data_IF_967868447859
#
_entry.id   IF_967868447859
#
_cell.length_a   1.000
_cell.length_b   1.000
_cell.length_c   1.000
_cell.angle_alpha   90.00
_cell.angle_beta   90.00
_cell.angle_gamma   90.00
#
_symmetry.space_group_name_H-M   'P 1'
#
loop_
_entity.id
_entity.type
_entity.pdbx_description
1 polymer ?
#
# COMPACT_ATOMS: atom_id res chain seq x y z
N UNK A 1 9.01 -37.37 6.31
CA UNK A 1 9.48 -37.12 4.63
C UNK A 1 8.17 -36.94 4.24
N UNK A 2 8.48 -35.47 3.29
CA UNK A 2 7.57 -34.69 3.05
C UNK A 2 6.46 -33.65 3.39
N UNK A 3 7.40 -32.40 2.95
CA UNK A 3 6.70 -31.22 4.11
C UNK A 3 5.52 -30.31 3.19
N UNK A 4 5.19 -29.38 4.10
CA UNK A 4 3.96 -28.54 3.77
C UNK A 4 4.10 -27.31 2.99
N UNK A 5 2.91 -27.31 2.06
CA UNK A 5 3.20 -26.68 0.66
C UNK A 5 3.28 -25.42 1.16
N UNK A 6 4.02 -24.73 -0.43
CA UNK A 6 4.21 -23.59 -0.22
C UNK A 6 2.94 -22.47 -0.27
N UNK A 7 2.89 -21.69 1.03
CA UNK A 7 2.32 -20.94 1.44
C UNK A 7 2.92 -19.58 0.76
N UNK A 8 2.51 -18.41 -0.26
CA UNK A 8 3.51 -17.48 -0.61
C UNK A 8 3.64 -16.77 0.47
N UNK A 9 4.93 -16.93 0.96
CA UNK A 9 5.42 -16.21 1.92
C UNK A 9 5.34 -14.93 1.56
N UNK A 10 4.43 -14.23 1.84
CA UNK A 10 4.93 -12.58 2.07
C UNK A 10 6.12 -12.24 2.64
N UNK A 11 7.11 -11.42 2.54
CA UNK A 11 8.22 -11.77 3.19
C UNK A 11 8.07 -11.27 4.69
N UNK A 12 8.64 -11.28 5.67
CA UNK A 12 8.21 -10.81 6.98
C UNK A 12 7.66 -9.44 7.05
N UNK A 13 6.67 -9.43 7.18
CA UNK A 13 6.12 -7.72 7.21
C UNK A 13 6.45 -6.56 8.75
N UNK A 14 7.08 -7.45 9.67
CA UNK A 14 7.76 -7.23 10.50
C UNK A 14 9.07 -6.06 10.59
N UNK A 15 9.59 -6.54 9.38
CA UNK A 15 10.79 -5.32 8.84
C UNK A 15 10.55 -4.48 8.01
N UNK A 16 9.58 -4.84 7.21
CA UNK A 16 9.10 -4.56 6.11
C UNK A 16 7.80 -3.31 5.71
N UNK A 17 6.78 -3.15 6.28
CA UNK A 17 6.42 -1.90 6.23
C UNK A 17 6.87 -0.70 6.27
N UNK A 18 7.37 -0.57 6.95
CA UNK A 18 8.54 0.37 7.39
C UNK A 18 9.61 0.70 5.93
N UNK A 19 10.04 -0.21 5.57
CA UNK A 19 11.13 -0.38 4.39
C UNK A 19 10.23 0.18 3.41
N UNK A 20 8.73 -0.72 2.84
CA UNK A 20 8.00 -0.40 2.21
C UNK A 20 7.62 1.43 1.64
N UNK A 21 7.87 1.51 2.76
CA UNK A 21 7.73 2.87 2.57
C UNK A 21 8.67 4.08 2.72
N UNK A 22 9.85 3.45 3.36
CA UNK A 22 10.97 4.32 3.77
C UNK A 22 11.49 5.48 1.94
N UNK A 23 11.92 6.45 2.42
CA UNK A 23 12.39 7.18 1.52
C UNK A 23 13.19 8.27 1.70
N UNK A 24 14.39 9.05 1.17
CA UNK A 24 15.15 10.00 1.32
C UNK A 24 14.76 11.41 0.56
N UNK A 25 13.98 11.15 0.04
CA UNK A 25 13.01 11.92 -1.07
C UNK A 25 12.46 11.96 -1.92
N UNK A 26 11.42 12.87 -2.08
CA UNK A 26 10.13 12.86 -2.80
C UNK A 26 10.25 11.82 -4.21
N UNK A 27 11.00 11.56 -4.69
CA UNK A 27 11.42 10.90 -5.58
C UNK A 27 11.86 9.77 -5.63
N UNK A 28 11.91 9.46 -4.32
CA UNK A 28 12.13 7.92 -4.14
C UNK A 28 10.69 7.10 -4.07
N UNK A 29 9.89 7.67 -3.75
CA UNK A 29 7.86 8.31 -3.51
C UNK A 29 7.34 7.76 -4.88
N UNK A 30 6.71 6.67 -4.95
CA UNK A 30 5.70 6.25 -5.65
C UNK A 30 4.39 6.32 -5.42
N UNK A 31 3.00 6.76 -6.47
CA UNK A 31 1.86 6.07 -6.28
C UNK A 31 2.21 4.74 -6.98
N UNK A 32 1.49 3.66 -6.29
CA UNK A 32 1.16 2.54 -6.79
C UNK A 32 -0.29 1.78 -6.66
N UNK A 33 -1.02 1.15 -7.48
CA UNK A 33 -1.88 0.37 -6.34
C UNK A 33 -1.50 -1.03 -5.65
N UNK A 34 -1.92 -0.51 -3.93
CA UNK A 34 -1.49 -1.89 -3.59
C UNK A 34 -2.80 -3.30 -3.43
N UNK A 35 -3.82 -2.45 -4.49
CA UNK A 35 -5.01 -3.39 -4.34
C UNK A 35 -5.60 -3.84 -2.88
N UNK A 36 -6.73 -3.51 -3.19
CA UNK A 36 -7.73 -4.00 -1.93
C UNK A 36 -8.45 -5.26 -2.23
N UNK A 37 -9.43 -5.17 -1.22
CA UNK A 37 -10.63 -6.63 -1.42
C UNK A 37 -11.59 -5.58 -2.05
N UNK A 38 -11.80 -4.20 -2.38
CA UNK A 38 -12.78 -3.63 -2.68
C UNK A 38 -12.35 -2.90 -4.19
N UNK A 39 -11.28 -3.34 -4.63
CA UNK A 39 -10.74 -2.83 -6.02
C UNK A 39 -9.22 -2.20 -5.88
N UNK A 40 -9.48 -1.01 -6.31
CA UNK A 40 -8.02 0.03 -6.65
C UNK A 40 -7.64 0.64 -5.36
N UNK A 41 -6.67 0.31 -4.61
CA UNK A 41 -5.88 1.39 -3.64
C UNK A 41 -4.91 1.58 -3.91
N UNK A 42 -4.86 3.74 -4.07
CA UNK A 42 -3.59 4.08 -4.75
C UNK A 42 -3.06 4.00 -3.52
N UNK A 43 -1.40 3.50 -3.07
CA UNK A 43 -0.93 3.93 -2.14
C UNK A 43 0.52 4.81 -2.28
N UNK A 44 0.93 5.55 -1.64
CA UNK A 44 2.28 5.46 -1.16
C UNK A 44 3.29 4.55 -0.88
N UNK A 45 3.97 4.48 -1.41
CA UNK A 45 5.06 3.34 -1.43
C UNK A 45 6.74 3.76 -1.96
N UNK A 46 7.68 3.42 -1.49
CA UNK A 46 8.96 3.63 -2.05
C UNK A 46 8.70 2.93 -4.02
N UNK A 47 9.00 4.06 -4.76
CA UNK A 47 9.24 2.74 -6.00
C UNK A 47 10.15 1.46 -6.25
N UNK A 48 11.24 1.30 -5.46
CA UNK A 48 11.25 -0.08 -5.74
C UNK A 48 10.61 -0.99 -4.84
N UNK A 49 9.77 -0.67 -3.72
CA UNK A 49 8.55 -1.79 -3.12
C UNK A 49 7.66 -2.11 -4.32
N UNK A 50 7.81 -3.70 -4.23
CA UNK A 50 6.93 -4.38 -5.12
C UNK A 50 5.12 -4.03 -4.77
N UNK A 51 4.38 -4.01 -5.36
CA UNK A 51 2.85 -4.49 -5.05
C UNK A 51 2.20 -5.39 -5.48
N UNK A 52 1.28 -6.19 -5.12
CA UNK A 52 0.51 -7.37 -5.70
C UNK A 52 -0.84 -7.18 -5.74
N UNK A 53 -1.70 -6.15 -6.39
CA UNK A 53 -2.62 -5.60 -6.67
C UNK A 53 -3.52 -7.16 -7.10
N UNK A 54 -3.27 -8.04 -7.84
CA UNK A 54 -4.35 -9.60 -8.10
C UNK A 54 -4.09 -10.41 -6.82
N UNK A 55 -3.02 -10.65 -6.25
CA UNK A 55 -2.86 -11.10 -5.22
C UNK A 55 -3.66 -10.69 -4.35
N UNK A 56 -4.04 -9.75 -3.84
CA UNK A 56 -4.99 -9.13 -3.01
C UNK A 56 -6.32 -9.32 -2.94
N UNK A 57 -7.07 -8.74 -4.31
CA UNK A 57 -7.87 -9.39 -5.09
C UNK A 57 -8.45 -10.72 -4.86
N UNK A 58 -7.03 -11.88 -5.05
CA UNK A 58 -7.73 -13.24 -5.77
C UNK A 58 -7.75 -13.53 -4.20
N UNK A 59 -7.01 -13.20 -2.73
CA UNK A 59 -7.63 -13.77 -1.69
C UNK A 59 -8.34 -13.38 -1.37
N UNK A 60 -8.98 -11.41 -1.94
CA UNK A 60 -10.52 -11.72 -1.20
C UNK A 60 -11.47 -11.94 -1.94
N UNK A 61 -11.17 -12.51 -2.84
CA UNK A 61 -12.89 -13.50 -3.82
C UNK A 61 -12.78 -14.91 -2.80
N UNK A 62 -11.74 -15.08 -2.77
CA UNK A 62 -11.45 -16.72 -1.81
C UNK A 62 -12.36 -16.26 -0.30
N UNK A 63 -11.94 -15.40 0.04
CA UNK A 63 -12.46 -15.49 1.69
C UNK A 63 -14.05 -14.34 1.63
N UNK A 64 -14.39 -13.97 0.10
CA UNK A 64 -15.85 -13.71 0.05
C UNK A 64 -15.89 -12.29 0.50
N UNK A 65 -14.45 -11.19 1.00
CA UNK A 65 -14.76 -10.01 1.26
C UNK A 65 -15.11 -8.90 0.48
N UNK A 66 -15.33 -9.25 -0.79
CA UNK A 66 -15.56 -8.03 -1.76
C UNK A 66 -16.42 -6.87 -0.96
N UNK A 67 -16.59 -6.12 -1.62
CA UNK A 67 -16.79 -4.39 -1.27
C UNK A 67 -16.63 -3.28 -2.14
N UNK A 68 -17.42 -2.16 -1.45
CA UNK A 68 -17.02 -0.69 -2.14
C UNK A 68 -16.23 -0.03 -0.78
N UNK A 69 -14.84 0.43 -1.02
CA UNK A 69 -14.60 0.78 -0.19
C UNK A 69 -13.88 2.27 -0.25
N UNK A 70 -14.55 3.52 0.75
CA UNK A 70 -14.34 4.75 0.27
C UNK A 70 -12.58 5.21 0.86
N UNK A 71 -12.19 4.69 0.27
CA UNK A 71 -10.38 5.38 0.03
C UNK A 71 -10.62 6.32 -0.66
N UNK A 72 -9.72 7.86 0.11
CA UNK A 72 -9.58 8.65 -0.33
C UNK A 72 -8.89 8.78 -1.63
N UNK A 73 -8.97 9.72 -2.83
CA UNK A 73 -8.10 10.08 -3.56
C UNK A 73 -6.81 11.15 -3.10
N UNK A 74 -5.65 10.16 -3.59
CA UNK A 74 -4.47 10.68 -2.86
C UNK A 74 -4.05 11.57 -4.37
N UNK A 75 -3.54 13.04 -4.24
CA UNK A 75 -3.28 13.70 -5.22
C UNK A 75 -1.89 13.65 -5.69
N UNK A 76 -0.94 13.22 -5.01
CA UNK A 76 0.50 12.59 -5.01
C UNK A 76 0.96 11.86 -3.42
N UNK A 77 2.56 11.87 -3.83
CA UNK A 77 3.08 11.18 -3.16
C UNK A 77 4.31 12.09 -2.43
N UNK A 78 4.66 11.95 -0.71
CA UNK A 78 5.83 13.22 -0.32
C UNK A 78 6.46 12.45 0.82
N UNK A 79 7.59 12.23 1.02
CA UNK A 79 8.85 12.11 1.58
C UNK A 79 8.39 12.99 3.15
N UNK A 80 8.06 12.10 4.22
CA UNK A 80 7.53 13.16 5.15
C UNK A 80 8.58 12.19 6.44
N UNK A 81 9.47 12.77 6.99
CA UNK A 81 10.70 11.71 8.06
C UNK A 81 11.10 10.65 7.80
N UNK A 82 11.02 10.66 6.37
CA UNK A 82 11.56 8.88 5.90
C UNK A 82 11.11 8.42 5.75
N UNK A 83 9.32 8.65 5.41
CA UNK A 83 8.29 7.48 5.38
C UNK A 83 7.64 8.47 4.19
N UNK A 84 6.70 8.18 2.82
CA UNK A 84 6.42 8.08 1.71
C UNK A 84 4.87 8.25 2.80
N UNK A 85 4.19 9.10 2.45
CA UNK A 85 3.15 9.47 2.54
C UNK A 85 2.28 10.17 1.72
N UNK A 86 1.02 9.28 1.24
CA UNK A 86 -0.12 9.72 0.33
C UNK A 86 -0.34 11.54 0.69
N UNK A 87 -0.46 12.59 0.23
CA UNK A 87 -1.16 13.77 -0.21
C UNK A 87 -2.21 13.76 -0.49
N UNK A 88 -3.44 13.41 0.88
CA UNK A 88 -4.78 13.57 0.09
C UNK A 88 -5.09 14.74 -0.51
N UNK A 89 -6.13 14.36 -1.57
CA UNK A 89 -6.49 15.52 -2.46
C UNK A 89 -7.29 16.66 -1.01
N UNK A 90 -6.54 17.20 -0.75
CA UNK A 90 -7.18 18.42 0.20
C UNK A 90 -7.40 19.92 -0.35
N UNK A 91 -8.42 20.08 -0.80
CA UNK A 91 -8.51 21.59 -1.30
C UNK A 91 -8.78 22.26 0.61
N UNK A 92 -7.58 22.77 0.86
CA UNK A 92 -7.20 23.36 1.91
C UNK A 92 -8.40 23.51 3.34
N UNK A 93 -8.27 22.42 4.49
CA UNK A 93 -8.42 22.96 5.24
C UNK A 93 -7.58 22.21 6.23
N UNK A 94 -6.51 22.18 6.78
CA UNK A 94 -6.06 22.14 8.67
C UNK A 94 -5.72 21.25 9.32
N UNK A 95 -4.89 20.87 10.09
CA UNK A 95 -4.79 20.22 11.18
C UNK A 95 -5.61 20.08 12.59
N UNK A 96 -6.57 19.09 12.74
CA UNK A 96 -7.39 19.29 13.98
C UNK A 96 -6.49 19.36 15.33
N UNK A 97 -6.66 20.66 15.66
CA UNK A 97 -6.16 21.12 17.09
C UNK A 97 -7.24 21.14 18.32
#
# INVERSE_FOLDING_TARGET
MSGPEGKPELPPLSLGVDAGRACRSDSDCAMKDAGSCCGYRPVCVNKDTPTFPEKVKAACAEDGRVGICGFPAIDGCQCVAGKCQGVPMMENSEPLQ
#
